data_IF_881673514293
#
_entry.id   IF_881673514293
#
_cell.length_a   1.000
_cell.length_b   1.000
_cell.length_c   1.000
_cell.angle_alpha   90.00
_cell.angle_beta   90.00
_cell.angle_gamma   90.00
#
_symmetry.space_group_name_H-M   'P 1'
#
loop_
_entity.id
_entity.type
_entity.pdbx_description
1 polymer ?
#
# COMPACT_ATOMS: atom_id res chain seq x y z
N UNK A 1 66.43 22.30 55.96
CA UNK A 1 65.63 22.97 54.72
C UNK A 1 65.21 21.76 54.45
N UNK A 2 63.64 21.61 54.79
CA UNK A 2 62.76 20.86 54.50
C UNK A 2 62.29 20.53 52.94
N UNK A 3 62.32 19.41 52.51
CA UNK A 3 61.12 19.12 51.84
C UNK A 3 60.52 17.71 52.25
N UNK A 4 59.09 17.95 52.56
CA UNK A 4 58.00 16.94 52.69
C UNK A 4 57.37 16.29 51.82
N UNK A 5 57.45 15.04 51.94
CA UNK A 5 56.97 13.69 50.75
C UNK A 5 55.38 13.68 51.19
N UNK A 6 54.54 14.18 50.25
CA UNK A 6 52.95 14.10 50.18
C UNK A 6 52.53 12.26 49.42
N UNK A 7 51.73 11.44 50.07
CA UNK A 7 51.45 10.40 49.87
C UNK A 7 49.76 10.95 49.82
N UNK A 8 49.47 10.77 48.25
CA UNK A 8 47.99 10.65 48.19
C UNK A 8 47.15 9.68 48.20
N UNK A 9 46.19 9.66 49.23
CA UNK A 9 45.34 8.28 49.73
C UNK A 9 44.43 8.64 48.36
N UNK A 10 44.31 7.26 47.99
CA UNK A 10 42.68 7.15 46.67
C UNK A 10 41.85 6.49 48.20
N UNK A 11 40.67 7.34 47.47
CA UNK A 11 39.50 6.97 48.53
C UNK A 11 38.34 6.24 47.36
N UNK A 12 38.33 4.81 47.55
CA UNK A 12 37.34 4.06 46.82
C UNK A 12 35.81 4.70 47.25
N UNK A 13 35.65 5.44 45.89
CA UNK A 13 33.86 5.60 45.98
C UNK A 13 32.88 4.57 45.79
N UNK A 14 32.43 3.99 46.91
CA UNK A 14 31.22 2.59 46.63
C UNK A 14 29.85 3.17 45.48
N UNK A 15 29.75 2.68 44.28
CA UNK A 15 28.90 2.86 43.52
C UNK A 15 27.47 2.14 44.05
N UNK A 16 26.55 2.99 44.15
CA UNK A 16 25.34 2.38 44.36
C UNK A 16 24.65 2.34 43.58
N UNK A 17 24.64 0.83 42.65
CA UNK A 17 23.53 0.39 41.65
C UNK A 17 22.34 0.71 42.05
N UNK A 18 21.23 1.76 41.44
CA UNK A 18 20.27 1.55 41.99
C UNK A 18 19.50 0.62 41.57
N UNK A 19 18.97 -0.33 42.56
CA UNK A 19 17.80 -1.40 41.74
C UNK A 19 16.94 -1.31 40.51
N UNK A 20 16.93 -2.03 40.00
CA UNK A 20 16.11 -1.76 38.53
C UNK A 20 14.56 -2.25 39.11
N UNK A 21 13.80 -1.55 39.22
CA UNK A 21 12.38 -1.61 39.54
C UNK A 21 12.11 -2.53 38.33
N UNK A 22 11.30 -4.05 37.98
CA UNK A 22 10.88 -4.63 37.58
C UNK A 22 9.95 -4.03 36.49
N UNK A 23 9.89 -3.77 35.54
CA UNK A 23 8.60 -3.25 34.43
C UNK A 23 7.51 -3.45 35.21
N UNK A 24 6.25 -3.17 35.23
CA UNK A 24 5.12 -3.33 35.61
C UNK A 24 4.64 -4.26 35.11
N UNK A 25 3.90 -5.41 35.44
CA UNK A 25 3.35 -6.34 34.45
C UNK A 25 1.79 -5.55 33.94
N UNK A 26 2.08 -5.18 32.77
CA UNK A 26 0.82 -4.86 32.47
C UNK A 26 -0.14 -5.94 32.41
N UNK A 27 -1.46 -6.24 33.20
CA UNK A 27 -2.24 -7.65 33.34
C UNK A 27 -3.35 -7.20 32.02
N UNK A 28 -2.70 -7.10 30.79
CA UNK A 28 -3.59 -7.41 29.61
C UNK A 28 -3.83 -8.89 29.29
N UNK A 29 -5.07 -9.22 29.34
CA UNK A 29 -5.60 -10.66 28.94
C UNK A 29 -5.04 -10.81 27.67
N UNK A 30 -3.99 -12.16 28.03
CA UNK A 30 -3.22 -12.66 26.92
C UNK A 30 -4.27 -13.22 25.52
N UNK A 31 -3.81 -12.22 24.85
CA UNK A 31 -4.74 -12.53 23.73
C UNK A 31 -4.53 -14.28 23.27
N UNK A 32 -5.19 -14.96 22.89
CA UNK A 32 -4.65 -16.50 22.44
C UNK A 32 -5.03 -16.73 21.03
N UNK A 33 -4.29 -16.95 20.48
CA UNK A 33 -4.19 -17.10 18.66
C UNK A 33 -5.20 -17.77 18.53
N UNK A 34 -6.32 -17.84 17.19
CA UNK A 34 -7.12 -18.64 17.11
C UNK A 34 -7.35 -17.84 15.00
N UNK A 35 -6.94 -19.33 14.43
CA UNK A 35 -6.62 -20.57 14.98
C UNK A 35 -4.87 -20.66 16.09
N UNK A 36 -4.82 -21.92 16.61
CA UNK A 36 -3.92 -22.35 17.18
C UNK A 36 -2.13 -22.36 16.38
N UNK A 37 -2.67 -22.87 15.07
CA UNK A 37 -1.61 -22.91 13.90
C UNK A 37 -1.93 -21.95 13.03
N UNK A 38 -2.06 -20.73 13.61
CA UNK A 38 -2.02 -20.16 12.13
C UNK A 38 -0.90 -19.42 11.83
N UNK A 39 -1.32 -18.46 10.81
CA UNK A 39 0.07 -17.62 10.34
C UNK A 39 -0.37 -15.80 10.03
N UNK A 40 0.27 -14.80 10.31
CA UNK A 40 0.09 -13.35 9.93
C UNK A 40 0.00 -13.25 8.28
N UNK A 41 -1.28 -13.01 7.61
CA UNK A 41 -1.50 -12.46 6.29
C UNK A 41 -1.43 -11.39 5.95
N UNK A 42 -1.29 -10.59 5.00
CA UNK A 42 -1.67 -9.23 4.28
C UNK A 42 -3.21 -9.17 4.07
N UNK A 43 -4.07 -8.14 4.37
CA UNK A 43 -5.60 -8.57 3.68
C UNK A 43 -6.05 -7.35 3.52
N UNK A 44 -5.15 -5.74 3.57
CA UNK A 44 -4.88 -4.69 2.72
C UNK A 44 -3.54 -4.24 3.18
N UNK A 45 -3.24 -3.73 1.98
CA UNK A 45 -1.72 -3.20 1.77
C UNK A 45 -2.00 -1.77 1.74
N UNK A 46 -1.15 -0.89 1.00
CA UNK A 46 -1.00 0.52 0.16
C UNK A 46 0.48 0.72 -0.13
N UNK A 47 1.21 0.98 -1.30
CA UNK A 47 2.68 1.21 -1.46
C UNK A 47 2.76 2.64 -0.77
N UNK A 48 3.83 2.68 0.57
CA UNK A 48 4.02 3.86 0.97
C UNK A 48 4.83 4.51 0.29
N UNK A 49 4.94 5.68 0.16
CA UNK A 49 5.63 6.84 -0.88
C UNK A 49 5.91 7.76 0.02
N UNK A 50 6.87 8.84 -0.46
CA UNK A 50 7.30 10.13 0.53
C UNK A 50 6.15 11.06 -0.34
N UNK A 51 5.24 11.46 0.35
CA UNK A 51 4.87 12.98 0.14
C UNK A 51 4.84 13.80 -1.15
N UNK A 52 4.50 13.70 -1.62
CA UNK A 52 4.79 15.35 -2.95
C UNK A 52 4.22 16.53 -2.27
N UNK A 53 4.93 17.51 -2.07
CA UNK A 53 4.66 18.64 -1.63
C UNK A 53 3.22 19.46 -2.22
N UNK A 54 2.21 19.33 -2.88
CA UNK A 54 1.33 19.19 -3.87
C UNK A 54 0.10 18.11 -2.98
N UNK A 55 0.73 16.89 -2.21
CA UNK A 55 -0.17 16.05 -1.47
C UNK A 55 0.23 15.95 -0.56
N UNK A 56 0.43 17.10 0.43
CA UNK A 56 0.65 16.74 1.59
C UNK A 56 -0.65 17.09 2.12
N UNK A 57 -0.92 17.28 4.01
CA UNK A 57 -2.35 17.26 4.47
C UNK A 57 -2.80 18.73 4.47
N UNK A 58 -4.08 18.59 3.57
CA UNK A 58 -4.66 20.50 3.57
C UNK A 58 -4.35 21.50 4.48
N UNK A 59 -4.19 22.78 4.25
CA UNK A 59 -4.25 23.35 5.48
C UNK A 59 -5.45 23.38 6.27
N UNK A 60 -5.36 23.40 7.77
CA UNK A 60 -4.44 24.11 8.45
C UNK A 60 -3.87 22.68 9.00
N UNK A 61 -3.55 21.98 8.41
CA UNK A 61 -2.78 20.51 9.03
C UNK A 61 -1.91 20.25 8.25
N UNK A 62 -1.11 21.48 7.69
CA UNK A 62 0.77 21.48 6.95
C UNK A 62 0.87 23.04 7.10
N UNK A 63 2.60 22.99 7.59
CA UNK A 63 3.18 24.38 8.04
C UNK A 63 4.33 23.73 7.70
N UNK A 64 5.37 24.99 7.74
CA UNK A 64 6.40 24.82 7.24
C UNK A 64 7.41 23.98 8.23
N UNK A 65 8.03 22.64 8.19
CA UNK A 65 8.35 21.80 9.03
C UNK A 65 7.95 21.15 10.15
N UNK A 66 6.31 21.22 9.91
CA UNK A 66 5.33 20.52 11.12
C UNK A 66 4.18 20.15 10.53
N UNK A 67 4.07 18.99 10.39
CA UNK A 67 2.71 18.70 9.67
C UNK A 67 1.76 17.97 11.00
N UNK A 68 0.38 17.74 11.11
CA UNK A 68 -0.60 17.24 11.99
C UNK A 68 -0.59 17.80 13.35
N UNK A 69 0.01 19.13 13.54
CA UNK A 69 0.43 19.50 14.80
C UNK A 69 -1.33 19.65 15.58
N UNK A 70 -1.37 18.67 16.84
CA UNK A 70 -2.64 18.35 17.71
C UNK A 70 -4.03 18.39 16.58
N UNK A 71 -3.62 16.84 15.98
CA UNK A 71 -4.56 16.36 14.82
C UNK A 71 -4.93 14.98 14.76
N UNK A 72 -6.45 14.95 14.80
CA UNK A 72 -6.81 13.38 14.67
C UNK A 72 -6.58 13.11 13.13
N UNK A 73 -6.33 12.15 12.45
CA UNK A 73 -6.80 11.50 11.37
C UNK A 73 -7.49 10.39 11.48
N UNK A 74 -8.51 10.36 10.14
CA UNK A 74 -9.26 9.08 10.71
C UNK A 74 -9.46 8.28 8.82
N UNK A 75 -9.56 7.53 8.25
CA UNK A 75 -8.88 6.54 7.39
C UNK A 75 -10.33 5.45 7.83
N UNK A 76 -10.55 5.19 6.25
CA UNK A 76 -11.37 3.79 6.13
C UNK A 76 -10.59 3.05 5.10
N UNK A 77 -10.11 1.64 5.16
CA UNK A 77 -9.67 0.54 4.82
C UNK A 77 -10.70 -0.12 3.91
N UNK A 78 -10.54 -1.00 2.90
CA UNK A 78 -11.29 -2.26 2.26
C UNK A 78 -10.53 -3.22 2.85
N UNK A 79 -10.85 -4.33 3.49
CA UNK A 79 -10.43 -5.35 4.14
C UNK A 79 -10.97 -6.54 3.00
N UNK A 80 -9.59 -7.52 2.25
CA UNK A 80 -9.88 -8.38 1.77
C UNK A 80 -10.60 -9.63 1.88
N UNK A 81 -10.21 -10.54 3.20
CA UNK A 81 -10.78 -11.74 3.47
C UNK A 81 -11.28 -11.04 5.07
N UNK A 82 -11.76 -11.95 5.57
CA UNK A 82 -12.49 -12.07 6.91
C UNK A 82 -11.51 -12.72 7.75
N UNK A 83 -11.23 -12.18 8.69
CA UNK A 83 -10.39 -12.39 9.84
C UNK A 83 -11.18 -12.64 11.76
N UNK A 84 -10.79 -12.86 12.36
CA UNK A 84 -11.23 -13.14 13.91
C UNK A 84 -10.37 -11.88 14.50
N UNK A 85 -8.82 -12.30 13.88
CA UNK A 85 -7.73 -11.34 14.81
C UNK A 85 -6.86 -10.88 13.84
N UNK A 86 -6.98 -9.46 13.76
CA UNK A 86 -5.82 -8.48 13.16
C UNK A 86 -4.47 -7.85 13.95
N UNK A 87 -3.65 -7.44 13.30
CA UNK A 87 -3.00 -6.23 13.63
C UNK A 87 -2.55 -5.21 12.58
N UNK A 88 -2.17 -3.81 12.63
CA UNK A 88 -1.68 -2.81 12.23
C UNK A 88 -0.75 -2.55 12.00
N UNK A 89 -0.16 -2.46 10.66
CA UNK A 89 1.55 -1.94 10.23
C UNK A 89 1.13 -0.19 9.78
N UNK A 90 1.99 0.35 10.73
CA UNK A 90 2.11 1.73 10.30
C UNK A 90 3.66 2.30 10.26
N UNK A 91 4.10 2.98 9.05
CA UNK A 91 5.00 3.46 8.36
C UNK A 91 5.32 4.59 8.62
N UNK A 92 7.06 4.60 8.31
CA UNK A 92 7.51 6.06 8.44
C UNK A 92 8.47 5.89 7.67
N UNK A 93 8.06 4.60 6.79
CA UNK A 93 9.92 4.67 5.74
C UNK A 93 9.87 5.58 4.83
N UNK A 94 9.08 6.66 4.70
CA UNK A 94 9.40 8.37 4.12
C UNK A 94 9.79 9.25 4.78
N UNK A 95 9.37 8.62 6.53
CA UNK A 95 9.75 10.12 7.19
C UNK A 95 11.09 10.27 7.75
N UNK A 96 11.54 11.71 6.79
CA UNK A 96 13.06 12.10 7.84
C UNK A 96 13.38 12.32 9.38
N UNK A 97 12.11 12.34 10.28
CA UNK A 97 12.17 12.36 11.80
C UNK A 97 11.39 11.54 12.21
N UNK A 98 10.99 11.44 13.68
CA UNK A 98 10.77 10.36 14.48
C UNK A 98 8.77 10.63 14.04
N UNK A 99 8.12 9.60 14.25
CA UNK A 99 6.60 9.93 13.78
C UNK A 99 6.32 9.47 15.74
N UNK A 100 5.56 10.49 16.09
CA UNK A 100 5.24 10.62 17.53
C UNK A 100 3.84 10.09 17.87
N UNK A 101 3.41 8.59 17.08
CA UNK A 101 1.66 8.14 17.43
C UNK A 101 1.17 8.33 19.03
N UNK A 102 0.66 9.29 19.01
CA UNK A 102 0.08 9.61 20.49
C UNK A 102 -0.79 8.71 20.64
N UNK A 103 -1.59 8.48 20.34
CA UNK A 103 -3.30 7.37 20.22
C UNK A 103 -3.15 6.61 18.71
N UNK A 104 -3.86 5.44 18.84
CA UNK A 104 -4.45 5.02 17.96
C UNK A 104 -5.76 4.36 17.91
N UNK A 105 -6.36 4.32 17.18
CA UNK A 105 -7.93 3.34 17.41
C UNK A 105 -8.66 3.11 15.66
N UNK A 106 -9.00 1.75 16.09
CA UNK A 106 -9.71 0.92 14.91
C UNK A 106 -11.18 0.86 15.29
N UNK A 107 -11.95 0.99 14.53
CA UNK A 107 -13.99 0.62 14.55
C UNK A 107 -14.45 0.13 13.59
N UNK A 108 -15.73 -0.41 13.56
CA UNK A 108 -16.34 0.06 11.91
C UNK A 108 -16.56 1.31 12.11
N UNK A 109 -16.80 1.61 10.37
CA UNK A 109 -17.51 2.93 9.62
C UNK A 109 -19.09 2.74 9.58
N UNK A 110 -19.46 4.00 10.37
CA UNK A 110 -21.16 4.02 10.20
C UNK A 110 -21.29 4.43 8.80
N UNK A 111 -22.04 4.25 7.85
CA UNK A 111 -22.69 4.76 7.26
C UNK A 111 -24.07 5.74 7.61
N UNK A 112 -24.33 7.05 6.50
CA UNK A 112 -25.20 8.09 7.48
C UNK A 112 -25.01 9.21 6.99
N UNK A 113 -25.80 10.36 7.47
CA UNK A 113 -25.66 12.09 7.16
C UNK A 113 -25.18 12.59 5.76
N UNK A 114 -25.48 11.44 4.83
CA UNK A 114 -24.67 11.60 2.99
C UNK A 114 -23.77 11.08 2.63
N UNK A 115 -23.17 10.12 4.10
CA UNK A 115 -21.45 9.56 3.89
C UNK A 115 -21.89 7.61 3.49
N UNK A 116 -21.13 7.01 2.65
CA UNK A 116 -20.97 5.78 2.43
C UNK A 116 -19.88 5.28 3.91
N UNK A 117 -19.98 4.02 3.78
CA UNK A 117 -19.26 3.72 4.69
C UNK A 117 -17.56 3.84 4.44
N UNK A 118 -17.66 3.57 3.13
CA UNK A 118 -16.28 3.61 2.61
C UNK A 118 -15.64 5.62 2.50
N UNK A 119 -14.76 6.11 3.34
CA UNK A 119 -14.17 7.44 3.02
C UNK A 119 -15.63 8.15 4.25
N UNK A 120 -16.21 7.24 5.20
CA UNK A 120 -16.56 7.93 6.28
C UNK A 120 -15.83 8.54 7.52
N UNK A 121 -16.54 9.68 7.95
CA UNK A 121 -15.76 10.46 9.04
C UNK A 121 -16.74 9.92 10.49
N UNK A 122 -17.79 8.55 10.26
CA UNK A 122 -18.41 8.32 11.44
C UNK A 122 -17.93 6.66 11.69
N UNK A 123 -17.60 6.52 13.11
CA UNK A 123 -17.76 5.54 13.58
C UNK A 123 -18.92 4.77 14.44
N UNK A 124 -18.89 3.47 14.67
CA UNK A 124 -19.68 2.73 15.82
C UNK A 124 -18.74 2.86 17.19
N UNK A 125 -18.95 3.45 18.10
CA UNK A 125 -18.58 3.45 19.28
C UNK A 125 -18.43 2.30 20.02
N UNK A 126 -19.49 1.80 19.90
CA UNK A 126 -19.64 0.23 19.80
C UNK A 126 -18.00 -0.85 20.21
N UNK A 127 -17.85 -0.48 18.93
CA UNK A 127 -17.04 -1.58 18.43
C UNK A 127 -15.52 -0.83 18.49
N UNK A 128 -15.41 0.22 18.99
CA UNK A 128 -14.11 1.12 18.99
C UNK A 128 -13.06 0.07 20.25
N UNK A 129 -12.04 0.43 19.75
CA UNK A 129 -10.91 -0.47 20.38
C UNK A 129 -9.61 0.54 20.62
N UNK A 130 -8.71 0.58 21.20
CA UNK A 130 -7.20 1.43 20.82
C UNK A 130 -6.09 0.33 20.62
N UNK A 131 -5.36 0.32 19.65
CA UNK A 131 -4.37 0.27 19.28
C UNK A 131 -3.21 0.00 20.26
N UNK A 132 -2.45 -1.14 20.57
CA UNK A 132 -1.75 -0.97 21.47
C UNK A 132 -0.22 -1.31 21.01
N UNK A 133 1.11 -0.61 21.29
CA UNK A 133 2.53 -1.30 20.68
C UNK A 133 3.39 -1.72 21.38
N UNK A 134 3.37 -3.08 21.84
CA UNK A 134 4.18 -3.75 23.09
C UNK A 134 3.52 -2.97 24.44
N UNK A 135 2.27 -3.26 24.45
CA UNK A 135 1.27 -2.94 25.40
C UNK A 135 1.37 -1.55 25.76
N UNK A 136 2.07 -0.65 25.04
CA UNK A 136 1.65 0.62 24.95
C UNK A 136 0.86 1.39 24.25
N UNK A 137 -0.21 2.13 24.97
CA UNK A 137 -1.05 3.22 23.94
C UNK A 137 -0.57 4.17 22.78
N UNK A 138 0.54 4.47 23.19
CA UNK A 138 1.41 5.36 22.04
C UNK A 138 2.64 4.78 21.39
N UNK A 139 3.19 5.39 20.35
CA UNK A 139 4.44 5.09 20.17
C UNK A 139 5.53 6.01 19.45
N UNK A 140 6.44 6.13 19.06
CA UNK A 140 7.56 6.92 18.34
C UNK A 140 8.37 5.96 17.28
N UNK A 141 8.09 5.84 16.17
CA UNK A 141 8.47 5.51 14.92
C UNK A 141 9.67 6.14 14.53
N UNK A 142 10.85 5.65 14.70
CA UNK A 142 11.96 6.16 14.43
C UNK A 142 11.83 6.40 12.91
N UNK A 143 12.83 7.65 12.18
CA UNK A 143 12.78 7.65 10.00
C UNK A 143 13.14 6.35 10.05
N UNK A 144 12.45 6.59 8.75
CA UNK A 144 12.76 4.87 8.07
C UNK A 144 11.77 3.68 8.59
N UNK A 145 11.34 3.39 9.74
CA UNK A 145 11.04 2.52 10.19
C UNK A 145 9.71 2.09 10.14
N UNK A 146 8.85 0.83 10.68
CA UNK A 146 7.58 1.22 11.11
C UNK A 146 6.97 0.20 12.09
N UNK A 147 5.57 0.45 12.40
CA UNK A 147 5.43 -0.11 13.90
C UNK A 147 4.17 -0.83 13.33
N UNK A 148 4.39 -2.34 14.05
CA UNK A 148 2.97 -3.35 13.84
C UNK A 148 2.13 -2.92 15.52
N UNK A 149 1.10 -2.76 15.65
CA UNK A 149 0.43 -3.19 16.80
C UNK A 149 0.52 -4.32 17.60
N UNK A 150 0.09 -4.43 18.65
CA UNK A 150 -0.68 -5.96 19.07
C UNK A 150 -1.53 -5.95 18.44
N UNK A 151 -1.70 -7.98 18.42
CA UNK A 151 -2.70 -8.45 17.86
C UNK A 151 -4.18 -7.87 18.76
N UNK A 152 -5.43 -7.77 18.28
CA UNK A 152 -6.61 -7.43 19.14
C UNK A 152 -7.53 -8.22 18.43
N UNK A 153 -8.62 -9.10 18.99
CA UNK A 153 -10.10 -9.76 18.46
C UNK A 153 -10.84 -8.35 18.29
N UNK A 154 -11.07 -8.23 16.75
CA UNK A 154 -11.87 -7.49 16.10
C UNK A 154 -12.10 -8.02 14.44
N UNK A 155 -13.62 -9.18 14.92
CA UNK A 155 -13.84 -9.61 13.82
C UNK A 155 -14.20 -9.21 12.50
N UNK A 156 -13.97 -9.19 11.30
CA UNK A 156 -14.23 -8.53 9.98
C UNK A 156 -14.43 -9.88 9.38
N UNK A 157 -15.32 -9.19 8.70
CA UNK A 157 -16.17 -9.99 7.33
C UNK A 157 -14.90 -9.85 5.84
N UNK A 158 -14.83 -10.34 5.24
CA UNK A 158 -14.53 -10.30 3.87
C UNK A 158 -15.37 -9.17 3.46
N UNK A 159 -14.37 -8.32 2.34
CA UNK A 159 -14.93 -6.70 1.62
C UNK A 159 -15.46 -6.34 2.68
N UNK A 160 -15.00 -6.35 3.73
CA UNK A 160 -15.61 -5.44 5.22
C UNK A 160 -15.01 -3.65 5.22
N UNK A 161 -14.99 -2.92 5.20
CA UNK A 161 -14.18 -1.55 5.79
C UNK A 161 -13.91 -1.37 7.20
N UNK A 162 -13.15 -0.82 7.38
CA UNK A 162 -13.06 -0.65 8.68
C UNK A 162 -12.14 0.71 8.79
N UNK A 163 -12.42 1.45 9.98
CA UNK A 163 -11.96 2.93 10.13
C UNK A 163 -10.61 2.62 10.89
N UNK A 164 -9.20 3.11 10.45
CA UNK A 164 -8.29 3.73 11.35
C UNK A 164 -8.02 5.18 12.04
N UNK A 165 -8.19 5.24 13.11
CA UNK A 165 -7.91 6.72 13.34
C UNK A 165 -7.16 7.22 14.18
N UNK A 166 -5.59 8.05 13.86
CA UNK A 166 -4.38 7.95 14.34
C UNK A 166 -4.82 9.63 15.31
N UNK A 167 -4.36 9.91 16.56
CA UNK A 167 -4.23 11.10 16.93
C UNK A 167 -2.40 11.69 16.92
N UNK A 168 -1.63 12.59 16.45
CA UNK A 168 -1.13 13.16 16.49
C UNK A 168 -0.79 14.84 17.56
N UNK A 169 -0.43 14.41 19.19
CA UNK A 169 -0.24 15.71 19.99
C UNK A 169 0.57 16.65 19.50
N UNK A 170 1.71 16.23 19.36
CA UNK A 170 2.77 17.20 18.78
C UNK A 170 2.90 17.60 17.08
N UNK A 171 2.01 16.80 16.22
CA UNK A 171 2.53 16.22 14.54
C UNK A 171 3.33 15.93 14.10
N UNK A 172 3.75 15.87 13.58
CA UNK A 172 5.23 15.29 12.91
C UNK A 172 6.15 16.78 12.72
N UNK A 173 7.20 16.81 13.10
CA UNK A 173 8.19 17.42 13.12
C UNK A 173 8.84 17.66 11.33
N UNK A 174 8.21 17.43 10.19
CA UNK A 174 9.22 17.57 8.97
C UNK A 174 7.79 17.53 8.13
N UNK A 175 7.90 18.15 6.60
CA UNK A 175 6.77 18.21 5.52
C UNK A 175 7.38 16.83 4.61
N UNK A 176 8.22 16.05 5.37
CA UNK A 176 8.66 14.27 4.67
C UNK A 176 7.84 13.33 5.03
N UNK A 177 6.70 13.50 4.70
CA UNK A 177 6.10 12.16 5.19
C UNK A 177 5.48 11.25 4.51
N UNK A 178 5.42 10.21 5.09
CA UNK A 178 5.18 8.72 4.80
C UNK A 178 3.43 8.98 4.84
N UNK A 179 3.01 8.66 3.01
CA UNK A 179 1.81 8.60 3.07
C UNK A 179 1.42 8.09 1.35
N UNK A 180 -0.02 7.54 1.02
CA UNK A 180 -0.33 7.14 -0.24
C UNK A 180 -1.51 7.86 -0.55
N UNK A 181 -0.91 9.40 -1.66
CA UNK A 181 -1.87 10.02 -2.13
C UNK A 181 -2.75 9.65 -3.00
N UNK A 182 -2.69 7.93 -3.48
CA UNK A 182 -3.36 7.39 -4.83
C UNK A 182 -4.67 6.83 -4.14
N UNK A 183 -5.58 7.15 -2.69
CA UNK A 183 -6.64 6.13 -2.01
C UNK A 183 -7.73 6.10 -2.53
N UNK A 184 -7.87 6.97 -3.39
CA UNK A 184 -9.37 7.25 -3.66
C UNK A 184 -10.71 7.21 -2.92
N UNK A 185 -10.29 7.33 -1.25
CA UNK A 185 -10.87 6.84 -0.05
C UNK A 185 -10.55 8.25 0.77
N UNK A 186 -12.05 9.00 0.94
CA UNK A 186 -12.14 10.14 1.73
C UNK A 186 -10.82 9.75 3.44
N UNK A 187 -10.17 10.83 3.66
CA UNK A 187 -9.51 10.56 4.89
C UNK A 187 -9.81 11.78 5.59
N UNK A 188 -10.45 11.96 7.15
CA UNK A 188 -10.65 13.09 7.36
C UNK A 188 -9.54 13.37 8.72
N UNK A 189 -9.48 14.97 8.44
CA UNK A 189 -8.03 15.67 9.61
C UNK A 189 -9.41 16.46 10.30
N UNK A 190 -9.02 16.27 11.48
CA UNK A 190 -9.38 17.29 12.67
C UNK A 190 -8.76 17.93 13.99
N UNK A 191 -8.88 19.19 14.36
CA UNK A 191 -7.74 19.25 15.34
C UNK A 191 -8.26 18.36 16.62
N UNK A 192 -7.71 18.33 17.52
CA UNK A 192 -7.81 18.04 18.63
C UNK A 192 -7.77 16.18 19.14
N UNK A 193 -7.86 15.62 20.20
CA UNK A 193 -7.92 13.90 20.24
C UNK A 193 -9.64 13.74 20.03
N UNK A 194 -10.28 13.41 18.83
CA UNK A 194 -11.39 12.89 18.21
C UNK A 194 -10.82 11.50 18.13
N UNK A 195 -10.12 10.65 18.69
CA UNK A 195 -9.66 8.98 18.86
C UNK A 195 -11.55 8.19 18.72
N UNK A 196 -12.17 8.99 20.08
CA UNK A 196 -13.15 8.47 20.28
C UNK A 196 -14.75 9.05 20.04
N UNK A 197 -14.50 10.24 19.26
CA UNK A 197 -15.64 10.91 18.53
C UNK A 197 -16.51 10.18 17.65
N UNK A 198 -17.77 9.71 17.81
CA UNK A 198 -18.65 9.34 16.98
C UNK A 198 -18.54 9.82 15.48
N UNK A 199 -18.61 10.98 15.31
CA UNK A 199 -18.37 11.77 13.79
C UNK A 199 -17.30 12.60 14.04
N UNK A 200 -16.10 13.23 13.05
CA UNK A 200 -15.86 14.59 13.43
C UNK A 200 -16.70 15.53 12.98
N UNK A 201 -16.73 16.37 13.41
CA UNK A 201 -17.64 17.94 13.22
C UNK A 201 -16.98 19.22 13.29
N UNK A 202 -15.62 18.87 13.74
CA UNK A 202 -14.78 20.39 14.32
C UNK A 202 -14.85 21.14 13.16
N UNK A 203 -15.10 22.52 13.29
CA UNK A 203 -14.78 23.60 12.11
C UNK A 203 -13.78 23.62 11.50
N UNK A 204 -12.46 22.99 12.24
CA UNK A 204 -11.21 22.92 11.33
C UNK A 204 -11.56 21.38 10.42
N UNK A 205 -11.99 20.50 10.38
CA UNK A 205 -12.32 19.21 9.93
C UNK A 205 -12.22 19.35 8.11
N UNK A 206 -11.73 18.97 7.41
CA UNK A 206 -11.25 18.80 6.27
C UNK A 206 -11.11 17.12 5.89
N UNK A 207 -11.40 16.95 4.25
CA UNK A 207 -11.18 15.51 3.61
C UNK A 207 -9.77 16.34 2.64
N UNK A 208 -9.19 14.49 2.33
CA UNK A 208 -8.37 13.99 1.80
C UNK A 208 -8.38 12.93 0.63
N UNK A 209 -7.77 12.66 -0.35
CA UNK A 209 -8.48 11.39 -0.64
C UNK A 209 -6.72 10.94 -0.92
N UNK A 210 -6.29 10.89 0.40
CA UNK A 210 -4.46 9.97 0.62
C UNK A 210 -5.04 9.59 2.08
N UNK A 211 -4.13 7.98 2.11
CA UNK A 211 -3.99 7.42 3.06
C UNK A 211 -2.39 8.30 3.59
N UNK A 212 -2.70 8.15 5.05
CA UNK A 212 -1.38 8.66 6.24
C UNK A 212 -1.06 7.51 7.13
N UNK A 213 0.59 7.32 7.07
CA UNK A 213 0.85 6.39 7.50
C UNK A 213 0.55 4.65 7.73
N UNK A 214 -0.90 4.23 7.69
CA UNK A 214 -0.94 3.36 7.58
C UNK A 214 -0.24 2.62 6.16
N UNK A 215 0.04 1.54 6.47
CA UNK A 215 0.72 0.63 5.65
C UNK A 215 0.30 -0.91 5.02
N UNK A 216 -0.11 -1.85 6.07
CA UNK A 216 -1.18 -3.19 6.07
C UNK A 216 -1.74 -3.47 6.96
N UNK A 217 -2.63 -4.13 6.43
CA UNK A 217 -3.23 -4.80 7.88
C UNK A 217 -3.20 -6.41 7.82
N UNK A 218 -2.76 -6.73 9.28
CA UNK A 218 -2.47 -7.92 8.83
C UNK A 218 -3.42 -8.84 9.51
N UNK A 219 -4.11 -10.51 8.89
CA UNK A 219 -5.08 -10.97 9.76
C UNK A 219 -4.12 -12.46 9.68
N UNK A 220 -4.32 -13.20 11.41
CA UNK A 220 -3.82 -14.29 11.76
C UNK A 220 -5.06 -15.19 11.30
N UNK A 221 -4.28 -16.22 10.19
CA UNK A 221 -5.20 -16.93 9.66
C UNK A 221 -4.69 -18.51 9.46
N UNK A 222 -5.68 -19.55 9.32
CA UNK A 222 -5.06 -20.70 8.63
C UNK A 222 -4.20 -20.95 7.77
N UNK A 223 -3.17 -22.04 7.54
CA UNK A 223 -1.95 -22.01 6.89
C UNK A 223 -2.58 -21.95 5.35
N UNK A 224 -3.54 -22.08 5.02
CA UNK A 224 -4.02 -22.40 3.82
C UNK A 224 -4.20 -21.20 3.05
N UNK A 225 -4.18 -20.20 3.88
CA UNK A 225 -4.76 -18.47 3.50
C UNK A 225 -3.83 -17.96 3.02
N UNK A 226 -3.78 -17.15 1.60
CA UNK A 226 -2.54 -16.52 1.62
C UNK A 226 -2.54 -14.98 1.14
N UNK A 227 -1.84 -14.53 0.60
CA UNK A 227 -2.15 -12.93 -0.44
C UNK A 227 -1.43 -13.13 -1.68
N UNK A 228 -2.25 -12.24 -2.54
CA UNK A 228 -1.98 -12.09 -3.95
C UNK A 228 -1.34 -10.53 -3.74
N UNK A 229 -0.07 -10.48 -3.73
CA UNK A 229 0.66 -8.94 -4.07
C UNK A 229 0.49 -8.32 -5.91
N UNK A 230 0.07 -7.04 -5.88
CA UNK A 230 -0.37 -6.45 -7.13
C UNK A 230 0.94 -5.51 -7.13
N UNK A 231 2.48 -5.58 -7.50
CA UNK A 231 2.55 -4.06 -7.95
C UNK A 231 2.33 -3.13 -9.10
N UNK A 232 2.72 -2.33 -8.93
CA UNK A 232 1.72 -1.37 -10.04
C UNK A 232 1.69 0.27 -10.23
N UNK A 233 1.11 0.71 -10.94
CA UNK A 233 1.24 1.71 -11.72
C UNK A 233 -0.29 2.61 -11.13
N UNK A 234 -0.33 3.65 -11.28
CA UNK A 234 -1.56 4.48 -11.43
C UNK A 234 -3.36 3.65 -12.01
N UNK A 235 -2.82 2.70 -12.29
CA UNK A 235 -4.18 2.16 -13.65
C UNK A 235 -4.13 0.69 -12.12
N UNK A 236 -3.53 0.30 -11.67
CA UNK A 236 -3.78 -0.34 -10.86
C UNK A 236 -4.04 0.11 -9.39
N UNK A 237 -3.44 1.28 -8.97
CA UNK A 237 -3.78 2.30 -8.08
C UNK A 237 -5.17 2.67 -8.15
N UNK A 238 -5.78 2.54 -9.21
CA UNK A 238 -7.44 3.11 -9.69
C UNK A 238 -7.62 4.36 -10.27
N UNK A 239 -6.46 5.38 -10.96
CA UNK A 239 -7.10 6.32 -11.02
C UNK A 239 -8.33 6.07 -12.76
N UNK A 240 -9.50 7.18 -12.71
CA UNK A 240 -10.46 7.30 -13.21
C UNK A 240 -11.83 6.27 -12.59
N UNK A 241 -11.28 5.29 -11.43
CA UNK A 241 -12.72 5.21 -10.39
C UNK A 241 -13.33 6.00 -9.88
N UNK A 242 -14.22 6.13 -9.06
CA UNK A 242 -14.72 6.82 -8.77
C UNK A 242 -14.85 6.79 -6.93
N UNK A 243 -14.52 7.72 -6.69
CA UNK A 243 -14.02 8.11 -5.31
C UNK A 243 -15.08 7.37 -4.31
N UNK A 244 -14.51 6.54 -2.71
CA UNK A 244 -15.13 6.48 -2.19
C UNK A 244 -16.14 4.95 -2.66
N UNK A 245 -15.37 4.57 -3.98
CA UNK A 245 -16.48 3.09 -4.21
C UNK A 245 -15.45 1.90 -4.28
N UNK A 246 -14.46 1.89 -3.97
CA UNK A 246 -13.85 0.58 -4.11
C UNK A 246 -13.61 -0.22 -5.39
N UNK A 247 -13.43 0.77 -6.65
CA UNK A 247 -13.89 0.19 -7.88
C UNK A 247 -12.94 0.05 -8.82
N UNK A 248 -12.12 0.22 -8.18
CA UNK A 248 -10.37 -0.28 -9.05
C UNK A 248 -10.50 -1.83 -9.13
N UNK A 249 -9.51 -2.06 -10.30
CA UNK A 249 -9.99 -3.54 -10.90
C UNK A 249 -9.53 -4.28 -9.90
N UNK A 250 -8.38 -4.26 -9.04
CA UNK A 250 -7.98 -5.52 -8.12
C UNK A 250 -9.18 -5.74 -6.87
N UNK A 251 -10.15 -4.73 -6.44
CA UNK A 251 -11.08 -4.76 -5.62
C UNK A 251 -12.13 -5.50 -6.34
N UNK A 252 -12.07 -5.43 -7.48
CA UNK A 252 -13.47 -6.04 -8.70
C UNK A 252 -13.02 -7.74 -8.89
N UNK A 253 -11.65 -7.78 -9.04
CA UNK A 253 -11.35 -9.40 -8.87
C UNK A 253 -11.57 -9.45 -7.71
N UNK A 254 -11.02 -9.21 -6.45
CA UNK A 254 -10.98 -10.19 -5.00
C UNK A 254 -12.74 -10.49 -4.86
N UNK A 255 -13.94 -8.79 -5.26
CA UNK A 255 -15.27 -9.80 -5.25
C UNK A 255 -15.67 -10.62 -5.91
N UNK A 256 -14.78 -10.74 -7.44
CA UNK A 256 -15.20 -11.92 -7.83
C UNK A 256 -14.54 -13.01 -7.45
N UNK A 257 -13.39 -13.59 -6.85
CA UNK A 257 -12.34 -14.21 -5.84
C UNK A 257 -13.55 -15.09 -4.49
N UNK A 258 -14.09 -13.80 -3.99
CA UNK A 258 -14.95 -14.25 -2.71
C UNK A 258 -15.94 -15.18 -2.82
N UNK A 259 -16.90 -14.91 -4.80
CA UNK A 259 -17.83 -15.99 -5.30
C UNK A 259 -16.89 -17.21 -5.69
N UNK A 260 -15.95 -17.29 -5.81
CA UNK A 260 -15.44 -18.20 -6.44
C UNK A 260 -14.46 -19.13 -5.33
N UNK A 261 -15.02 -20.56 -5.08
CA UNK A 261 -14.24 -21.26 -3.62
C UNK A 261 -12.93 -21.36 -3.59
N UNK A 262 -12.34 -21.68 -4.59
CA UNK A 262 -10.99 -22.07 -4.69
C UNK A 262 -9.82 -20.42 -4.54
N UNK A 263 -11.11 -19.23 -4.83
CA UNK A 263 -9.79 -18.20 -4.20
C UNK A 263 -10.34 -17.41 -3.11
N UNK A 264 -11.41 -18.12 -2.22
CA UNK A 264 -12.22 -17.23 -0.96
C UNK A 264 -11.02 -16.75 0.10
N UNK A 265 -10.11 -17.52 -0.10
CA UNK A 265 -8.75 -17.51 1.51
C UNK A 265 -7.64 -17.35 0.47
N UNK A 266 -7.54 -16.42 -0.51
CA UNK A 266 -6.49 -15.60 -0.95
C UNK A 266 -6.53 -14.07 -1.00
N UNK A 267 -6.17 -13.29 -0.16
CA UNK A 267 -6.33 -11.96 -0.17
C UNK A 267 -5.95 -10.72 -1.27
N UNK A 268 -5.98 -9.67 -1.65
CA UNK A 268 -5.76 -8.92 -2.65
C UNK A 268 -5.12 -8.01 -2.04
N UNK A 269 -3.46 -7.65 -2.27
CA UNK A 269 -2.85 -6.29 -1.15
C UNK A 269 -2.32 -5.85 -2.84
N UNK A 270 -2.78 -4.45 -2.39
CA UNK A 270 -2.68 -3.55 -3.69
C UNK A 270 -1.50 -2.83 -3.40
N UNK A 271 0.20 -3.09 -4.25
CA UNK A 271 0.93 -2.20 -4.21
C UNK A 271 1.57 -1.56 -5.37
N UNK A 272 0.13 -0.55 -5.65
CA UNK A 272 0.49 0.29 -7.05
C UNK A 272 0.50 1.55 -6.03
N UNK A 273 1.12 2.43 -6.92
CA UNK A 273 1.30 3.45 -7.03
C UNK A 273 1.15 4.58 -8.00
N UNK A 274 0.70 5.82 -8.20
CA UNK A 274 0.03 6.82 -9.07
C UNK A 274 1.61 6.97 -9.77
N UNK A 275 1.95 7.01 -11.00
CA UNK A 275 2.81 7.51 -11.37
C UNK A 275 4.03 6.83 -11.06
N UNK A 276 4.28 5.54 -11.08
CA UNK A 276 5.17 4.90 -10.48
C UNK A 276 6.13 4.32 -11.73
N UNK A 277 6.81 3.50 -11.82
CA UNK A 277 8.48 3.78 -12.43
C UNK A 277 8.77 1.91 -12.38
N UNK A 278 9.43 1.32 -13.16
CA UNK A 278 9.98 0.00 -12.70
C UNK A 278 11.65 0.68 -12.90
N UNK A 279 12.22 1.55 -13.93
CA UNK A 279 13.46 1.61 -14.24
C UNK A 279 13.70 3.05 -12.93
N UNK A 280 12.92 3.92 -12.98
CA UNK A 280 13.60 5.12 -11.81
C UNK A 280 12.03 5.48 -11.04
N UNK A 281 12.66 6.29 -9.72
CA UNK A 281 11.98 6.84 -9.16
C UNK A 281 10.61 8.04 -9.83
N UNK A 282 9.69 7.68 -9.35
CA UNK A 282 8.51 8.28 -10.02
C UNK A 282 8.37 8.97 -8.69
N UNK A 283 6.50 9.51 -8.45
CA UNK A 283 6.13 9.99 -7.28
C UNK A 283 6.35 8.58 -6.24
N UNK A 284 6.57 8.14 -6.19
CA UNK A 284 7.63 7.13 -5.33
C UNK A 284 8.77 6.02 -6.20
N UNK A 285 9.24 5.06 -4.66
CA UNK A 285 10.50 4.32 -5.54
C UNK A 285 10.23 3.72 -6.47
N UNK A 286 11.42 3.29 -7.50
CA UNK A 286 11.05 2.50 -8.66
C UNK A 286 10.82 1.20 -7.80
N UNK A 287 10.02 0.71 -9.06
CA UNK A 287 9.47 -0.99 -8.55
C UNK A 287 10.06 -2.28 -8.35
N UNK A 288 11.65 -2.03 -9.33
CA UNK A 288 12.31 -2.92 -9.13
C UNK A 288 13.31 -3.17 -7.74
N UNK A 289 13.31 -1.42 -7.23
CA UNK A 289 14.13 -1.30 -6.23
C UNK A 289 12.97 -1.55 -5.19
N UNK A 290 11.71 -1.84 -5.30
CA UNK A 290 10.98 -1.69 -3.94
C UNK A 290 10.14 -3.22 -3.92
N UNK A 291 10.39 -4.06 -4.78
CA UNK A 291 9.61 -5.79 -4.93
C UNK A 291 9.77 -6.38 -3.94
N UNK A 292 11.34 -6.46 -3.29
CA UNK A 292 11.35 -6.93 -2.16
C UNK A 292 10.53 -6.30 -0.59
N UNK A 293 10.50 -4.97 -0.27
CA UNK A 293 9.60 -4.61 0.37
C UNK A 293 8.09 -5.00 0.14
N UNK A 294 7.94 -4.58 -0.99
CA UNK A 294 6.22 -4.72 -1.20
C UNK A 294 5.62 -6.48 -2.01
N UNK A 295 6.48 -7.05 -2.34
CA UNK A 295 6.02 -8.81 -2.20
C UNK A 295 6.97 -9.43 -0.88
N UNK A 296 8.06 -9.17 -0.88
CA UNK A 296 8.81 -10.27 0.14
C UNK A 296 8.71 -10.31 1.25
N UNK A 297 8.73 -9.23 1.38
CA UNK A 297 8.61 -8.55 3.32
C UNK A 297 7.23 -8.65 3.59
N UNK A 298 6.11 -9.02 2.59
CA UNK A 298 4.70 -8.71 3.29
C UNK A 298 4.12 -10.21 3.94
N UNK A 299 3.78 -9.99 4.98
CA UNK A 299 3.02 -11.46 5.44
C UNK A 299 2.42 -12.22 4.41
N UNK A 300 2.53 -13.39 4.08
CA UNK A 300 1.79 -14.57 3.84
C UNK A 300 1.70 -14.15 2.44
N UNK A 301 2.38 -13.85 1.77
CA UNK A 301 2.16 -13.68 0.04
C UNK A 301 2.20 -15.06 -0.71
N UNK A 302 1.34 -15.32 -1.68
CA UNK A 302 1.57 -16.46 -1.94
C UNK A 302 1.93 -16.41 -3.66
N UNK A 303 0.85 -15.10 -3.69
CA UNK A 303 1.19 -15.10 -5.65
C UNK A 303 1.64 -13.63 -5.79
N UNK A 304 2.31 -13.34 -6.68
CA UNK A 304 2.64 -12.00 -7.17
C UNK A 304 2.02 -11.67 -8.44
N UNK A 305 1.62 -10.43 -8.98
CA UNK A 305 1.81 -9.76 -9.97
C UNK A 305 2.46 -8.05 -10.04
N UNK A 306 3.05 -7.86 -11.81
CA UNK A 306 3.38 -6.60 -11.92
C UNK A 306 2.54 -6.65 -13.28
N UNK A 307 2.11 -5.07 -13.12
CA UNK A 307 1.29 -4.29 -14.03
C UNK A 307 1.67 -2.68 -14.03
N UNK A 308 3.04 -2.97 -14.61
CA UNK A 308 3.79 -1.53 -14.97
C UNK A 308 4.47 -1.58 -16.23
N UNK A 309 5.50 0.15 -16.57
CA UNK A 309 6.06 0.25 -17.47
C UNK A 309 5.76 1.19 -18.84
N UNK A 310 4.34 1.33 -18.64
CA UNK A 310 3.53 2.58 -19.23
C UNK A 310 4.29 3.66 -18.83
N UNK A 311 4.76 4.27 -17.56
CA UNK A 311 5.68 5.57 -16.84
C UNK A 311 6.81 5.15 -17.26
N UNK A 312 7.70 4.14 -17.68
CA UNK A 312 9.04 4.30 -18.19
C UNK A 312 8.97 4.70 -19.67
N UNK A 313 8.04 3.97 -20.50
CA UNK A 313 7.84 4.74 -21.84
C UNK A 313 7.32 5.69 -22.14
N UNK A 314 6.31 6.00 -21.38
CA UNK A 314 5.80 7.44 -21.58
C UNK A 314 6.78 8.57 -20.76
N UNK A 315 7.53 8.73 -20.17
CA UNK A 315 8.38 9.68 -19.52
C UNK A 315 9.77 10.04 -20.40
N UNK A 316 10.37 8.91 -21.00
CA UNK A 316 11.62 8.39 -21.76
C UNK A 316 11.62 9.61 -22.81
N UNK A 317 12.49 10.01 -23.09
CA UNK A 317 12.26 10.30 -24.52
C UNK A 317 12.09 9.91 -25.69
N UNK A 318 11.29 10.53 -26.55
CA UNK A 318 10.39 9.74 -27.69
C UNK A 318 11.46 9.44 -29.11
N UNK A 319 12.76 9.73 -29.44
CA UNK A 319 13.33 9.04 -30.13
C UNK A 319 13.88 7.57 -29.97
N UNK A 320 14.32 7.05 -31.13
CA UNK A 320 14.51 5.55 -31.26
C UNK A 320 15.75 4.88 -30.66
N UNK A 321 17.02 6.00 -29.61
CA UNK A 321 17.71 5.24 -29.07
C UNK A 321 17.29 5.31 -27.42
N UNK A 322 16.59 6.57 -27.40
CA UNK A 322 16.19 6.22 -25.65
C UNK A 322 14.96 5.06 -25.23
N UNK A 323 14.01 5.48 -26.46
CA UNK A 323 13.32 4.24 -26.28
C UNK A 323 13.62 2.93 -26.79
N UNK A 324 14.22 2.26 -27.18
CA UNK A 324 15.14 1.53 -27.51
C UNK A 324 15.74 0.35 -25.95
N UNK A 325 16.78 1.78 -25.28
CA UNK A 325 17.15 1.54 -24.54
C UNK A 325 16.03 1.20 -23.31
N UNK A 326 14.93 1.75 -22.78
CA UNK A 326 14.42 1.88 -22.12
C UNK A 326 13.00 0.50 -22.35
N UNK A 327 13.03 0.00 -23.14
CA UNK A 327 12.36 -1.44 -23.51
C UNK A 327 13.45 -2.62 -23.17
N UNK A 328 14.52 -2.56 -23.67
CA UNK A 328 15.78 -3.37 -22.74
C UNK A 328 16.16 -3.35 -21.84
N UNK A 329 16.34 -2.23 -20.84
CA UNK A 329 15.99 -2.42 -19.96
C UNK A 329 14.61 -2.72 -18.94
N UNK A 330 13.50 -2.49 -19.26
CA UNK A 330 12.30 -2.77 -18.60
C UNK A 330 12.40 -4.15 -18.62
N UNK A 331 12.76 -5.52 -20.19
CA UNK A 331 12.51 -6.24 -19.72
C UNK A 331 13.68 -7.24 -18.55
N UNK A 332 15.04 -6.57 -19.02
CA UNK A 332 15.76 -7.29 -17.54
C UNK A 332 15.50 -6.62 -15.99
N UNK A 333 14.75 -5.72 -16.33
CA UNK A 333 14.38 -5.43 -15.09
C UNK A 333 13.29 -6.72 -14.30
N UNK A 334 11.91 -6.62 -15.73
CA UNK A 334 11.01 -7.97 -14.99
C UNK A 334 12.00 -9.00 -15.00
N UNK A 335 12.99 -9.98 -15.69
CA UNK A 335 13.53 -10.51 -15.20
C UNK A 335 14.26 -11.17 -13.86
N UNK A 336 14.71 -9.48 -13.64
CA UNK A 336 15.66 -9.58 -12.11
C UNK A 336 14.18 -9.14 -11.45
N UNK A 337 13.16 -9.09 -11.03
CA UNK A 337 12.10 -9.17 -10.35
C UNK A 337 11.82 -10.47 -10.27
N UNK A 338 10.95 -11.40 -11.34
CA UNK A 338 10.85 -12.63 -11.72
C UNK A 338 11.76 -13.79 -10.32
N UNK A 339 13.53 -13.11 -11.11
CA UNK A 339 14.41 -14.37 -10.24
C UNK A 339 14.13 -14.21 -8.64
N UNK A 340 14.11 -13.14 -8.63
CA UNK A 340 14.36 -12.47 -6.92
C UNK A 340 13.20 -13.01 -6.42
N UNK A 341 11.76 -12.96 -6.55
CA UNK A 341 10.56 -13.19 -6.29
C UNK A 341 10.57 -15.30 -6.47
N UNK A 342 11.00 -15.69 -7.53
CA UNK A 342 10.92 -16.84 -7.63
C UNK A 342 11.74 -17.72 -6.55
N UNK A 343 12.73 -16.99 -5.65
CA UNK A 343 13.97 -16.88 -4.70
C UNK A 343 12.91 -17.57 -3.81
N UNK A 344 11.74 -17.24 -3.16
CA UNK A 344 10.57 -17.57 -1.97
C UNK A 344 9.45 -18.62 -2.64
N UNK A 345 9.94 -18.95 -3.65
CA UNK A 345 8.47 -20.25 -4.38
C UNK A 345 7.87 -19.42 -4.55
N UNK A 346 7.70 -18.24 -5.25
CA UNK A 346 6.09 -17.62 -5.31
C UNK A 346 5.96 -17.29 -6.87
N UNK A 347 4.68 -17.79 -7.19
CA UNK A 347 4.87 -17.50 -8.98
C UNK A 347 4.37 -16.22 -8.45
N UNK A 348 5.03 -15.29 -9.84
CA UNK A 348 5.25 -14.10 -10.40
C UNK A 348 4.26 -13.96 -11.80
N UNK A 349 3.09 -13.34 -11.92
CA UNK A 349 2.32 -12.85 -12.78
C UNK A 349 2.86 -11.92 -13.74
N UNK A 350 2.87 -11.78 -15.11
CA UNK A 350 2.80 -10.40 -15.64
C UNK A 350 1.64 -9.62 -16.52
N UNK A 351 1.44 -8.90 -16.51
CA UNK A 351 0.25 -7.80 -17.41
C UNK A 351 0.67 -7.22 -18.42
N UNK A 352 0.44 -7.38 -19.82
CA UNK A 352 0.97 -6.33 -20.70
C UNK A 352 0.47 -5.02 -20.58
N UNK A 353 1.02 -4.12 -20.82
CA UNK A 353 1.07 -2.58 -20.74
C UNK A 353 -0.02 -2.23 -21.68
N UNK A 354 -1.10 -1.35 -21.46
CA UNK A 354 -2.04 -1.14 -22.25
C UNK A 354 -2.03 0.03 -23.18
N UNK A 355 -2.47 0.18 -23.98
CA UNK A 355 -2.18 1.55 -25.23
C UNK A 355 -2.13 2.32 -24.21
N UNK A 356 -1.20 3.62 -24.65
CA UNK A 356 -1.57 4.96 -24.05
C UNK A 356 -1.65 5.74 -25.22
N UNK A 357 -2.12 5.33 -26.84
CA UNK A 357 -1.98 6.26 -28.13
C UNK A 357 -3.61 6.75 -27.97
N UNK A 358 -3.22 8.47 -28.21
CA UNK A 358 -5.06 9.38 -28.64
C UNK A 358 -4.77 9.53 -29.76
N UNK A 359 -6.16 10.03 -29.77
CA UNK A 359 -6.26 10.87 -31.04
C UNK A 359 -5.87 12.53 -31.37
N UNK A 360 -5.30 12.78 -29.86
CA UNK A 360 -4.49 13.84 -29.85
C UNK A 360 -3.73 14.06 -28.82
N UNK A 361 -2.32 14.39 -29.26
CA UNK A 361 -1.10 14.11 -28.45
C UNK A 361 -1.01 15.25 -27.20
N UNK A 362 -2.35 16.19 -27.71
CA UNK A 362 -2.09 17.30 -26.57
C UNK A 362 -2.73 17.47 -25.13
N UNK A 363 -3.65 15.69 -25.67
CA UNK A 363 -4.16 15.31 -24.61
C UNK A 363 -3.45 14.11 -23.62
N UNK A 364 -2.73 13.63 -24.28
CA UNK A 364 -1.66 12.71 -23.75
C UNK A 364 -0.19 12.63 -24.44
N UNK A 365 0.56 13.00 -23.81
CA UNK A 365 1.81 13.44 -23.98
C UNK A 365 2.75 12.02 -24.24
N UNK A 366 2.35 11.16 -23.68
CA UNK A 366 2.53 9.45 -23.73
C UNK A 366 2.13 9.20 -25.32
N UNK A 367 1.69 9.41 -25.96
CA UNK A 367 1.28 9.10 -27.11
C UNK A 367 2.16 9.59 -28.50
N UNK A 368 3.43 8.62 -28.55
CA UNK A 368 3.97 8.80 -29.93
C UNK A 368 4.05 6.97 -30.72
N UNK A 369 4.20 7.74 -32.28
CA UNK A 369 4.79 6.59 -32.59
C UNK A 369 5.85 5.43 -32.52
N UNK A 370 6.83 6.05 -31.72
CA UNK A 370 7.78 5.74 -30.86
C UNK A 370 8.10 4.43 -29.97
N UNK A 371 7.24 5.71 -29.16
CA UNK A 371 6.82 4.41 -27.97
C UNK A 371 5.89 3.51 -27.96
N UNK A 372 4.63 3.60 -28.91
CA UNK A 372 3.93 2.65 -29.04
C UNK A 372 4.61 1.50 -29.87
N UNK A 373 6.02 1.70 -30.58
CA UNK A 373 6.97 0.52 -31.09
C UNK A 373 7.11 0.02 -29.88
N UNK A 374 7.98 0.22 -29.16
CA UNK A 374 8.35 0.15 -27.53
C UNK A 374 7.64 -0.67 -26.65
N UNK A 375 6.08 0.06 -26.78
CA UNK A 375 5.19 -0.76 -25.79
C UNK A 375 5.06 -2.56 -26.19
N UNK A 376 4.78 -2.37 -28.17
CA UNK A 376 4.76 -3.36 -28.99
C UNK A 376 5.78 -4.63 -28.60
N UNK A 377 7.01 -4.18 -28.62
CA UNK A 377 8.01 -4.72 -28.41
C UNK A 377 8.50 -5.78 -27.03
N UNK A 378 8.17 -4.66 -25.83
CA UNK A 378 7.89 -5.68 -24.46
C UNK A 378 7.07 -5.98 -24.25
N UNK A 379 5.48 -5.71 -25.05
CA UNK A 379 4.58 -6.74 -24.78
C UNK A 379 4.81 -7.85 -25.25
N UNK A 380 5.16 -8.16 -26.73
CA UNK A 380 6.03 -9.25 -27.11
C UNK A 380 6.59 -9.99 -26.26
N UNK A 381 7.52 -9.47 -25.56
CA UNK A 381 8.28 -10.42 -24.98
C UNK A 381 7.82 -10.66 -23.65
N UNK A 382 6.46 -10.25 -22.93
CA UNK A 382 5.52 -10.16 -21.92
C UNK A 382 5.13 -11.57 -22.46
N UNK A 383 4.44 -11.72 -23.34
CA UNK A 383 3.46 -13.12 -23.89
C UNK A 383 4.35 -14.23 -24.45
N UNK A 384 5.44 -13.45 -25.06
CA UNK A 384 5.93 -14.98 -26.10
C UNK A 384 6.84 -15.37 -25.13
N UNK A 385 8.34 -14.56 -24.39
CA UNK A 385 9.09 -15.19 -23.49
C UNK A 385 9.14 -16.46 -22.86
N UNK A 386 7.57 -16.64 -21.92
CA UNK A 386 7.96 -17.75 -21.40
C UNK A 386 8.77 -17.19 -19.52
N UNK A 387 8.92 -15.90 -19.42
CA UNK A 387 9.36 -15.83 -18.34
C UNK A 387 8.84 -15.34 -17.13
N UNK A 388 7.00 -15.05 -16.90
CA UNK A 388 6.49 -15.16 -15.96
C UNK A 388 5.70 -16.31 -16.45
N UNK A 389 5.27 -16.66 -15.08
CA UNK A 389 4.34 -17.56 -14.66
C UNK A 389 3.13 -17.74 -15.20
N UNK A 390 2.37 -16.52 -15.52
CA UNK A 390 1.03 -15.95 -16.27
C UNK A 390 1.17 -14.93 -17.08
N UNK A 391 0.48 -14.72 -17.82
CA UNK A 391 0.45 -13.66 -18.84
C UNK A 391 -1.34 -12.98 -18.49
N UNK A 392 -1.65 -11.85 -18.03
CA UNK A 392 -2.64 -11.64 -18.47
C UNK A 392 -2.49 -10.21 -19.73
N UNK A 393 -3.50 -10.90 -20.80
CA UNK A 393 -3.27 -9.76 -21.80
C UNK A 393 -3.73 -8.45 -21.64
N UNK A 394 -4.08 -8.10 -20.49
CA UNK A 394 -4.60 -6.14 -20.20
C UNK A 394 -4.50 -5.61 -22.05
N UNK A 395 -3.39 -5.55 -22.48
CA UNK A 395 -3.67 -4.80 -24.07
C UNK A 395 -4.58 -5.24 -24.41
N UNK A 396 -4.92 -6.46 -24.94
CA UNK A 396 -5.61 -6.88 -25.86
C UNK A 396 -7.29 -6.49 -24.82
N UNK A 397 -7.00 -6.41 -23.79
CA UNK A 397 -8.78 -6.38 -23.05
C UNK A 397 -8.88 -5.15 -23.35
N UNK A 398 -8.02 -4.22 -22.99
CA UNK A 398 -8.91 -2.59 -23.27
C UNK A 398 -8.43 -1.88 -24.78
N UNK A 399 -7.92 -2.40 -25.62
CA UNK A 399 -7.64 -1.81 -26.77
C UNK A 399 -8.82 -1.70 -27.64
N UNK A 400 -8.53 -0.78 -28.43
CA UNK A 400 -10.16 -0.32 -29.64
C UNK A 400 -9.71 -1.24 -30.62
N UNK A 401 -10.82 -2.47 -31.00
CA UNK A 401 -10.62 -2.81 -32.17
C UNK A 401 -10.30 -2.02 -33.61
N UNK A 402 -10.75 -0.86 -33.66
CA UNK A 402 -10.53 -0.18 -34.88
C UNK A 402 -8.88 0.70 -34.74
N UNK A 403 -7.87 0.87 -33.81
CA UNK A 403 -6.72 1.32 -33.57
C UNK A 403 -6.49 0.58 -32.24
N UNK A 404 -5.64 -0.39 -32.16
CA UNK A 404 -5.21 -1.22 -31.28
C UNK A 404 -4.09 -0.10 -30.36
N UNK A 405 -3.30 1.21 -30.96
CA UNK A 405 -2.78 1.96 -30.37
C UNK A 405 -3.73 2.52 -28.80
N UNK A 406 -4.79 2.76 -28.86
CA UNK A 406 -5.63 3.42 -28.30
C UNK A 406 -6.14 2.52 -27.51
N UNK A 407 -7.29 3.16 -26.53
CA UNK A 407 -7.91 2.48 -25.18
C UNK A 407 -9.31 2.35 -25.99
N UNK A 408 -10.43 1.49 -26.11
CA UNK A 408 -11.58 1.58 -26.71
C UNK A 408 -11.81 2.53 -26.15
N UNK A 409 -12.70 3.08 -26.98
CA UNK A 409 -13.57 4.60 -26.33
C UNK A 409 -14.54 4.33 -25.19
N UNK A 410 -15.25 2.86 -24.77
CA UNK A 410 -16.11 2.61 -23.83
C UNK A 410 -15.40 2.84 -22.31
N UNK A 411 -13.88 2.36 -22.57
CA UNK A 411 -13.16 2.06 -21.26
C UNK A 411 -12.44 2.96 -20.88
N UNK A 412 -12.20 4.41 -21.92
CA UNK A 412 -11.16 5.51 -21.63
C UNK A 412 -11.99 6.44 -20.23
N UNK A 413 -11.54 6.91 -19.85
CA UNK A 413 -11.73 8.18 -18.96
C UNK A 413 -11.60 9.45 -19.29
N UNK A 414 -11.05 9.34 -20.88
CA UNK A 414 -10.99 10.53 -21.62
C UNK A 414 -9.70 11.04 -21.81
N UNK A 415 -8.53 10.46 -20.83
CA UNK A 415 -7.26 11.10 -20.58
C UNK A 415 -6.53 9.96 -21.72
N UNK A 416 -7.14 9.12 -22.78
CA UNK A 416 -6.30 8.11 -23.73
C UNK A 416 -5.13 7.60 -22.86
N UNK A 417 -5.74 7.25 -21.35
CA UNK A 417 -4.53 6.07 -20.68
C UNK A 417 -4.88 5.24 -19.52
N UNK A 418 -6.11 6.37 -18.78
CA UNK A 418 -6.95 5.49 -18.08
C UNK A 418 -8.03 4.69 -17.88
N UNK A 419 -7.81 3.67 -17.56
CA UNK A 419 -9.65 2.86 -17.84
C UNK A 419 -10.18 3.67 -16.80
N UNK A 420 -11.60 3.73 -17.15
CA UNK A 420 -13.17 4.59 -16.84
C UNK A 420 -13.46 3.11 -16.06
N UNK A 421 -14.52 3.27 -14.87
CA UNK A 421 -15.04 2.61 -14.25
C UNK A 421 -15.73 1.33 -14.61
N UNK A 422 -15.92 1.24 -15.89
CA UNK A 422 -16.63 0.33 -17.12
C UNK A 422 -15.23 -0.41 -17.54
N UNK A 423 -13.87 0.30 -18.02
CA UNK A 423 -12.87 -0.80 -18.48
C UNK A 423 -12.30 -1.43 -17.16
N UNK A 424 -12.47 -0.35 -15.91
CA UNK A 424 -11.90 -1.28 -14.95
C UNK A 424 -12.87 -2.51 -14.69
N UNK A 425 -13.79 -2.65 -14.66
CA UNK A 425 -15.17 -3.60 -14.30
C UNK A 425 -14.94 -4.74 -15.54
N UNK A 426 -14.23 -4.09 -16.88
CA UNK A 426 -13.81 -5.16 -17.65
C UNK A 426 -12.74 -6.32 -17.49
N UNK A 427 -11.30 -5.45 -17.02
CA UNK A 427 -10.44 -5.67 -16.80
C UNK A 427 -10.72 -6.73 -15.74
N UNK A 428 -11.49 -6.74 -14.76
CA UNK A 428 -11.77 -7.48 -13.30
C UNK A 428 -12.41 -8.82 -13.97
N UNK A 429 -13.25 -8.95 -15.16
CA UNK A 429 -13.96 -9.77 -16.07
C UNK A 429 -12.90 -10.59 -16.67
N UNK A 430 -12.03 -10.31 -17.43
CA UNK A 430 -11.00 -11.30 -18.31
C UNK A 430 -9.71 -11.49 -17.17
N UNK A 431 -9.53 -11.10 -16.09
CA UNK A 431 -8.88 -12.24 -14.41
C UNK A 431 -9.17 -13.29 -14.81
N UNK A 432 -8.37 -13.98 -14.74
CA UNK A 432 -8.72 -15.77 -15.08
C UNK A 432 -8.49 -15.92 -13.47
N UNK A 433 -9.41 -15.79 -12.41
CA UNK A 433 -8.95 -16.74 -11.33
C UNK A 433 -8.79 -18.35 -11.65
N UNK A 434 -8.44 -19.24 -12.39
CA UNK A 434 -8.26 -20.40 -12.44
C UNK A 434 -6.80 -20.41 -12.20
N UNK A 435 -6.01 -19.28 -12.24
CA UNK A 435 -4.50 -19.09 -13.02
C UNK A 435 -3.97 -19.15 -11.04
N UNK A 436 -4.54 -19.09 -9.87
CA UNK A 436 -4.03 -19.30 -8.44
C UNK A 436 -4.41 -20.57 -8.32
N UNK A 437 -5.24 -21.66 -8.71
CA UNK A 437 -5.21 -22.82 -8.66
C UNK A 437 -4.06 -23.83 -9.52
N UNK A 438 -4.00 -23.65 -10.59
CA UNK A 438 -2.62 -23.60 -11.50
C UNK A 438 -1.38 -23.54 -10.53
N UNK A 439 -1.26 -22.32 -10.00
CA UNK A 439 0.04 -22.09 -9.31
C UNK A 439 0.18 -22.48 -7.74
N UNK A 440 -1.02 -23.26 -7.18
CA UNK A 440 -1.19 -23.46 -5.92
C UNK A 440 0.32 -24.29 -4.92
N UNK A 441 0.80 -25.15 -5.11
CA UNK A 441 1.79 -25.65 -5.27
C UNK A 441 3.48 -24.32 -5.19
N UNK A 442 3.10 -23.04 -5.63
CA UNK A 442 4.23 -22.18 -5.54
C UNK A 442 5.35 -23.04 -7.00
N UNK A 443 6.22 -21.81 -6.93
CA UNK A 443 7.23 -22.07 -8.30
C UNK A 443 8.29 -22.55 -7.96
N UNK A 444 9.06 -23.22 -8.80
CA UNK A 444 10.72 -23.64 -8.61
C UNK A 444 11.84 -22.66 -8.37
N UNK A 445 12.36 -22.27 -7.41
CA UNK A 445 13.56 -20.79 -7.69
C UNK A 445 14.98 -20.89 -8.80
N UNK A 446 14.80 -22.07 -9.22
CA UNK A 446 16.09 -22.67 -10.20
C UNK A 446 16.16 -22.56 -11.52
N UNK A 447 14.89 -21.95 -11.83
CA UNK A 447 14.69 -22.11 -13.68
C UNK A 447 14.93 -20.44 -13.91
#
# INVERSE_FOLDING_TARGET
MSGIMFIKALAFAALIVPSLAAPPSYGGSSITPKPRNGHWVDIWTTMPQLTEYANLPPPPFNQSGLVFSNSTIRQTLHMSIGASQIRVRISNAFGAVELPITKATIAYPLAGSGYNKTGSPLIDTTSLQTLTFSGNNSIVIPNGALAVSDPLNFPIAPQSIISITIYLASGQATNYVSSHPGSRTSSWISFGDATSARNLTDPSTVASFHWFFPSAIEAWSPQQTGAFAIVGDSITDGRGSYNNANGRWPDLVLARMQQYGPTKNIAVVNQAAGGNRVLYDGNGPNALGRVDRDVLAQSGVKYAMVFEGVNDIGTAPSDTYNQTITGDRLIQAFEQMITRVHTFGIPFFGATITPFGCYNSSIQAYSTPEREVTRLRVNDWIRNSGAFDAVLDFDKSLRDPKNATQLNPAYDSGDCLHPNPVGYQHLANEFPLGVFAKFSDGVSSFN
#
